data_IF_037570112092
#
_entry.id   IF_037570112092
#
_cell.length_a   1.000
_cell.length_b   1.000
_cell.length_c   1.000
_cell.angle_alpha   90.00
_cell.angle_beta   90.00
_cell.angle_gamma   90.00
#
_symmetry.space_group_name_H-M   'P 1'
#
loop_
_entity.id
_entity.type
_entity.pdbx_description
1 polymer ?
#
# COMPACT_ATOMS: atom_id res chain seq x y z
N UNK A 1 -0.30 -5.21 -10.60
CA UNK A 1 -1.37 -5.16 -9.41
C UNK A 1 -2.58 -3.87 -10.26
N UNK A 2 -2.58 -3.76 -11.43
CA UNK A 2 -3.38 -2.91 -11.82
C UNK A 2 -5.25 -2.81 -11.47
N UNK A 3 -5.63 -4.24 -10.78
CA UNK A 3 -6.67 -4.42 -10.38
C UNK A 3 -7.11 -3.66 -8.93
N UNK A 4 -5.77 -3.02 -8.21
CA UNK A 4 -5.74 -3.21 -6.87
C UNK A 4 -5.52 -1.26 -6.73
N UNK A 5 -5.73 -1.19 -8.15
CA UNK A 5 -4.98 0.57 -8.36
C UNK A 5 -5.70 1.32 -7.57
N UNK A 6 -6.91 1.64 -7.52
CA UNK A 6 -8.05 2.51 -7.26
C UNK A 6 -7.81 2.46 -5.67
N UNK A 7 -8.03 1.12 -4.96
CA UNK A 7 -7.92 0.66 -3.67
C UNK A 7 -6.82 1.38 -3.12
N UNK A 8 -5.29 1.21 -3.96
CA UNK A 8 -3.95 1.97 -3.54
C UNK A 8 -4.01 3.62 -3.63
N UNK A 9 -4.83 3.95 -4.71
CA UNK A 9 -5.06 5.25 -4.89
C UNK A 9 -5.53 6.03 -3.60
N UNK A 10 -6.34 5.70 -3.01
CA UNK A 10 -7.39 5.62 -1.69
C UNK A 10 -6.97 5.56 -0.22
N UNK A 11 -5.94 4.30 -0.08
CA UNK A 11 -5.57 3.72 1.06
C UNK A 11 -3.74 3.99 1.39
N UNK A 12 -3.52 4.28 -0.01
CA UNK A 12 -1.87 4.39 0.02
C UNK A 12 -1.25 5.20 -0.76
N UNK A 13 -1.78 6.74 -0.95
CA UNK A 13 -1.55 7.88 -1.59
C UNK A 13 -0.07 8.08 -1.46
N UNK A 14 0.45 8.68 -2.57
CA UNK A 14 1.45 9.68 -2.22
C UNK A 14 1.05 10.64 -2.07
N UNK A 15 2.23 11.69 -0.38
CA UNK A 15 1.53 12.98 -0.43
C UNK A 15 2.98 13.86 -0.90
N UNK A 16 3.69 13.59 -1.78
CA UNK A 16 5.27 14.01 -1.83
C UNK A 16 4.80 15.37 -3.26
N UNK A 17 5.94 16.13 -2.86
CA UNK A 17 5.59 17.26 -3.78
C UNK A 17 6.76 16.66 -4.99
N UNK A 18 6.28 17.61 -6.85
CA UNK A 18 4.80 17.39 -6.82
C UNK A 18 3.97 16.21 -6.53
N UNK A 19 2.58 16.84 -6.69
CA UNK A 19 1.34 15.73 -6.73
C UNK A 19 1.58 14.57 -7.95
N UNK A 20 1.21 13.09 -7.28
CA UNK A 20 1.55 12.50 -8.54
C UNK A 20 0.51 11.63 -8.40
N UNK A 21 0.52 10.42 -9.38
CA UNK A 21 -0.56 9.40 -9.36
C UNK A 21 -0.26 8.45 -8.55
N UNK A 22 0.87 8.17 -7.45
CA UNK A 22 1.30 7.25 -6.93
C UNK A 22 2.21 6.60 -7.41
N UNK A 23 2.38 5.81 -8.52
CA UNK A 23 2.78 4.92 -8.91
C UNK A 23 4.39 5.00 -8.43
N UNK A 24 5.52 6.07 -8.79
CA UNK A 24 6.47 6.28 -8.28
C UNK A 24 6.98 6.03 -6.86
N UNK A 25 6.13 6.20 -6.13
CA UNK A 25 6.02 5.74 -4.74
C UNK A 25 5.78 4.37 -4.44
N UNK A 26 4.84 3.77 -5.63
CA UNK A 26 4.57 2.25 -4.93
C UNK A 26 5.37 1.68 -5.32
N UNK A 27 6.22 1.70 -6.49
CA UNK A 27 7.89 1.60 -7.18
C UNK A 27 8.82 1.54 -6.02
N UNK A 28 9.07 2.40 -5.50
CA UNK A 28 10.23 2.57 -4.58
C UNK A 28 9.48 1.35 -3.35
N UNK A 29 8.80 1.61 -2.69
CA UNK A 29 8.34 0.60 -1.69
C UNK A 29 8.27 -0.85 -1.85
N UNK A 30 8.13 -1.67 -3.54
CA UNK A 30 8.37 -2.66 -3.65
C UNK A 30 9.90 -2.51 -4.04
N UNK A 31 10.41 -1.97 -4.68
CA UNK A 31 12.17 -1.87 -5.02
C UNK A 31 12.95 -1.95 -3.41
N UNK A 32 12.62 -1.13 -2.55
CA UNK A 32 13.48 -1.37 -1.16
C UNK A 32 12.69 -1.98 -0.19
N UNK A 33 11.17 -2.49 -0.03
CA UNK A 33 10.96 -3.33 0.71
C UNK A 33 10.37 -4.32 0.13
N UNK A 34 9.20 -4.48 -0.36
CA UNK A 34 8.41 -5.59 -1.35
C UNK A 34 9.59 -6.69 -1.82
N UNK A 35 10.05 -6.28 -2.76
CA UNK A 35 11.31 -7.32 -3.43
C UNK A 35 11.98 -8.33 -2.12
N UNK A 36 12.60 -7.77 -1.17
CA UNK A 36 13.15 -8.64 -0.35
C UNK A 36 12.31 -9.60 0.64
N UNK A 37 10.91 -9.88 -0.28
CA UNK A 37 9.88 -10.57 0.82
C UNK A 37 9.58 -11.67 -0.62
N UNK A 38 9.88 -11.33 -1.62
CA UNK A 38 9.49 -11.80 -2.72
C UNK A 38 9.56 -13.82 -2.83
N UNK A 39 10.09 -13.96 -2.09
CA UNK A 39 10.43 -15.35 -1.89
C UNK A 39 9.08 -16.00 -1.48
N UNK A 40 8.03 -15.11 -0.66
CA UNK A 40 6.98 -15.51 0.50
C UNK A 40 5.68 -15.12 -0.42
N UNK A 41 5.94 -13.64 -0.71
CA UNK A 41 5.02 -12.70 -1.14
C UNK A 41 5.38 -12.06 -2.90
N UNK A 42 4.64 -12.49 -3.92
CA UNK A 42 5.20 -11.66 -5.50
C UNK A 42 4.20 -10.59 -5.21
N UNK A 43 4.58 -9.94 -6.09
CA UNK A 43 4.17 -8.41 -5.97
C UNK A 43 3.08 -7.88 -5.81
N UNK A 44 2.43 -8.58 -6.75
CA UNK A 44 0.91 -8.17 -6.43
C UNK A 44 0.61 -8.73 -4.86
N UNK A 45 0.42 -9.62 -4.64
CA UNK A 45 0.35 -10.69 -3.16
C UNK A 45 1.17 -9.48 -1.97
N UNK A 46 2.44 -9.02 -2.06
CA UNK A 46 2.64 -7.82 -1.28
C UNK A 46 1.45 -6.61 -1.18
N UNK A 47 1.06 -5.67 -1.87
CA UNK A 47 0.55 -4.72 -2.03
C UNK A 47 -0.91 -5.30 -1.57
N UNK A 48 -1.45 -6.47 -2.06
CA UNK A 48 -2.96 -6.64 -1.30
C UNK A 48 -2.54 -7.18 0.05
N UNK A 49 -1.79 -8.07 0.61
CA UNK A 49 -1.17 -8.09 1.72
C UNK A 49 -1.40 -6.71 2.63
N UNK A 50 -0.73 -5.72 2.25
CA UNK A 50 -0.87 -4.52 2.68
C UNK A 50 -2.15 -4.08 3.38
N UNK A 51 -2.97 -4.02 1.53
CA UNK A 51 -4.50 -3.49 2.16
C UNK A 51 -5.03 -4.18 2.83
N UNK A 52 -4.82 -5.36 2.80
CA UNK A 52 -5.93 -6.28 3.65
C UNK A 52 -5.62 -6.19 5.51
N UNK A 53 -4.29 -5.71 5.21
CA UNK A 53 -4.20 -5.43 6.80
C UNK A 53 -4.41 -3.81 7.02
N UNK A 54 -4.29 -2.84 6.28
CA UNK A 54 -5.14 -1.38 6.83
C UNK A 54 -6.50 -1.82 6.74
N UNK A 55 -6.83 -2.71 5.90
CA UNK A 55 -8.96 -2.47 6.58
C UNK A 55 -9.07 -3.59 7.62
N UNK A 56 -8.10 -4.21 7.89
CA UNK A 56 -8.45 -4.54 8.60
C UNK A 56 -8.21 -4.15 10.35
N UNK A 57 -7.41 -3.13 10.39
CA UNK A 57 -6.48 -2.59 11.95
C UNK A 57 -7.10 -0.95 11.35
N UNK A 58 -8.18 -0.63 10.96
CA UNK A 58 -8.50 0.60 11.37
C UNK A 58 -8.48 1.52 12.36
N UNK A 59 -7.37 2.32 12.11
CA UNK A 59 -6.56 2.57 13.62
C UNK A 59 -7.15 3.82 13.94
N UNK A 60 -7.69 4.62 12.79
CA UNK A 60 -8.47 5.83 13.37
C UNK A 60 -9.69 5.71 14.19
N UNK A 61 -10.52 4.51 13.63
CA UNK A 61 -11.76 4.06 14.20
C UNK A 61 -11.25 3.45 15.29
N UNK A 62 -10.36 2.80 15.55
CA UNK A 62 -9.81 2.08 17.42
C UNK A 62 -9.84 3.05 18.40
N UNK A 63 -9.03 4.50 17.72
CA UNK A 63 -8.37 5.48 18.74
C UNK A 63 -9.53 6.33 19.09
N UNK A 64 -10.27 6.62 18.04
CA UNK A 64 -11.54 7.71 18.39
C UNK A 64 -12.92 6.90 19.39
N UNK A 65 -12.98 5.59 19.85
CA UNK A 65 -13.74 4.57 20.34
C UNK A 65 -12.83 4.21 21.70
N UNK A 66 -11.51 4.48 21.91
CA UNK A 66 -11.06 4.31 22.94
C UNK A 66 -11.68 5.23 24.06
#
# INVERSE_FOLDING_TARGET
ISDLRDEMEKQWPSLSCPSSDGTSFWSHEWERHGACSESVLDQHQYFQAALNLKTQLNLLHILTKA
#
